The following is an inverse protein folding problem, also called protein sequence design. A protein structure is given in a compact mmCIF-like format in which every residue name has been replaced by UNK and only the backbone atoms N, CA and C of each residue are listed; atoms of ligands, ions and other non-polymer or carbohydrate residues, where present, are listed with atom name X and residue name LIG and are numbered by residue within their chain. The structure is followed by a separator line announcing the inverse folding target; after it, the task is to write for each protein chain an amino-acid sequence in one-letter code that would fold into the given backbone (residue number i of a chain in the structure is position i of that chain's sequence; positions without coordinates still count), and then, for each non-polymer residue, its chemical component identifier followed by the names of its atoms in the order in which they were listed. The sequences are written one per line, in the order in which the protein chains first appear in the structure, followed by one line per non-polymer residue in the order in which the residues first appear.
data_IF_602147381483
#
_entry.id   IF_602147381483
#
_cell.length_a   1.000
_cell.length_b   1.000
_cell.length_c   1.000
_cell.angle_alpha   90.00
_cell.angle_beta   90.00
_cell.angle_gamma   90.00
#
_symmetry.space_group_name_H-M   'P 1'
#
loop_
_entity.id
_entity.type
_entity.pdbx_description
1 polymer ?
#
# COMPACT_ATOMS: atom_id res chain seq x y z
N UNK A 1 10.20 -9.20 -10.10
CA UNK A 1 9.19 -9.94 -9.81
C UNK A 1 9.50 -11.48 -8.89
N UNK A 2 8.67 -12.46 -7.62
CA UNK A 2 8.74 -13.46 -7.38
C UNK A 2 7.56 -14.69 -7.87
N UNK A 3 8.32 -15.35 -7.90
CA UNK A 3 7.50 -16.60 -8.22
C UNK A 3 8.40 -17.67 -7.46
N UNK A 4 7.06 -18.55 -6.76
CA UNK A 4 7.67 -19.98 -6.20
C UNK A 4 8.54 -19.47 -4.99
N UNK A 5 8.05 -18.07 -4.21
CA UNK A 5 9.25 -18.14 -3.22
C UNK A 5 10.38 -17.28 -3.86
N UNK A 6 10.78 -17.42 -4.80
CA UNK A 6 12.42 -16.87 -5.23
C UNK A 6 12.14 -15.43 -6.48
N UNK A 7 13.39 -14.74 -6.42
CA UNK A 7 12.90 -13.57 -6.75
C UNK A 7 13.75 -14.00 -8.15
N UNK A 8 12.74 -14.01 -9.37
CA UNK A 8 12.97 -13.97 -11.31
C UNK A 8 13.36 -12.75 -12.19
N UNK A 9 12.96 -11.55 -11.66
CA UNK A 9 12.79 -10.94 -12.09
C UNK A 9 12.88 -9.14 -11.79
N UNK A 10 13.53 -8.42 -12.09
CA UNK A 10 13.76 -7.12 -11.53
C UNK A 10 13.29 -5.76 -12.74
N UNK A 11 12.55 -4.63 -12.08
CA UNK A 11 12.87 -3.87 -12.73
C UNK A 11 12.87 -2.53 -12.22
N UNK A 12 13.98 -1.67 -12.13
CA UNK A 12 13.96 -0.36 -11.61
C UNK A 12 14.78 0.73 -12.71
N UNK A 13 14.20 2.01 -12.70
CA UNK A 13 14.65 2.90 -13.57
C UNK A 13 14.38 4.32 -13.27
N UNK A 14 14.93 5.37 -13.68
CA UNK A 14 14.60 6.73 -12.74
C UNK A 14 13.21 7.28 -13.64
N UNK A 15 12.39 8.06 -13.12
CA UNK A 15 12.23 8.92 -14.21
C UNK A 15 12.07 10.00 -14.18
N UNK A 16 11.84 11.04 -15.20
CA UNK A 16 12.24 12.31 -15.58
C UNK A 16 11.01 13.18 -15.23
N UNK A 17 11.12 13.69 -14.22
CA UNK A 17 9.45 14.43 -13.87
C UNK A 17 9.22 15.53 -14.86
N UNK A 18 7.99 16.59 -14.98
CA UNK A 18 7.85 17.30 -15.32
C UNK A 18 8.68 18.71 -15.15
N UNK A 19 8.89 18.78 -13.84
CA UNK A 19 9.56 20.03 -13.03
C UNK A 19 10.84 19.69 -12.23
N UNK A 20 11.72 20.67 -11.97
CA UNK A 20 12.32 19.80 -10.84
C UNK A 20 12.02 19.48 -9.76
N UNK A 21 12.47 18.93 -9.34
CA UNK A 21 12.17 18.07 -7.63
C UNK A 21 13.03 19.25 -6.85
N UNK A 22 12.46 19.43 -5.38
CA UNK A 22 12.71 20.49 -4.78
C UNK A 22 13.78 19.71 -3.71
N UNK A 23 14.43 20.68 -3.21
CA UNK A 23 15.37 20.20 -2.02
C UNK A 23 15.28 19.18 -1.08
N UNK A 24 13.69 19.56 -0.72
CA UNK A 24 13.38 18.53 0.44
C UNK A 24 13.11 16.69 -0.16
N UNK A 25 12.45 17.07 -1.08
CA UNK A 25 12.44 15.99 -2.00
C UNK A 25 13.94 14.86 -2.47
N UNK A 26 14.82 15.49 -2.29
CA UNK A 26 16.31 15.55 -2.81
C UNK A 26 17.02 15.03 -1.26
N UNK A 27 16.23 15.49 -0.31
CA UNK A 27 16.99 15.50 1.09
C UNK A 27 16.11 13.82 1.74
N UNK A 28 14.94 13.66 1.42
CA UNK A 28 14.26 12.64 1.93
C UNK A 28 14.83 11.10 0.91
N UNK A 29 14.82 11.26 -0.91
CA UNK A 29 14.83 10.36 -1.79
C UNK A 29 16.40 10.49 -2.08
N UNK A 30 17.03 10.84 -1.32
CA UNK A 30 19.29 11.28 -2.20
C UNK A 30 18.87 11.27 -3.20
N UNK A 31 18.09 11.67 -4.26
CA UNK A 31 17.89 11.78 -6.17
C UNK A 31 17.96 13.09 -6.32
N UNK A 32 18.91 13.10 -6.82
CA UNK A 32 18.91 14.54 -7.82
C UNK A 32 18.74 14.81 -8.72
N UNK A 33 18.30 16.36 -9.32
CA UNK A 33 17.88 16.79 -10.41
C UNK A 33 18.54 16.69 -11.83
N UNK A 34 20.01 16.52 -11.33
CA UNK A 34 21.12 15.51 -12.23
C UNK A 34 20.97 14.08 -12.71
N UNK A 35 20.75 13.63 -11.33
CA UNK A 35 20.25 11.97 -11.72
C UNK A 35 19.30 11.91 -12.67
N UNK A 36 18.13 12.89 -12.64
CA UNK A 36 17.09 12.80 -13.11
C UNK A 36 17.06 13.39 -14.81
N UNK A 37 17.82 13.72 -15.10
CA UNK A 37 18.16 14.67 -16.05
C UNK A 37 17.99 13.83 -17.33
N UNK A 38 18.76 12.88 -17.45
CA UNK A 38 18.88 11.88 -19.12
C UNK A 38 17.97 10.85 -18.32
N UNK A 39 17.21 10.36 -17.49
CA UNK A 39 15.84 9.63 -17.19
C UNK A 39 15.07 9.82 -18.31
N UNK A 40 14.65 8.33 -18.57
CA UNK A 40 13.21 8.71 -19.66
C UNK A 40 12.29 9.04 -19.02
N UNK A 41 11.38 9.19 -19.50
CA UNK A 41 10.14 9.92 -18.77
C UNK A 41 8.92 8.87 -18.79
N UNK A 42 7.90 9.53 -18.45
CA UNK A 42 6.78 8.42 -17.94
C UNK A 42 6.16 7.56 -18.94
N UNK A 43 5.92 9.05 -20.36
CA UNK A 43 5.32 7.73 -21.76
C UNK A 43 6.05 6.91 -22.03
N UNK A 44 7.50 6.96 -21.80
CA UNK A 44 8.20 5.77 -21.97
C UNK A 44 8.72 4.86 -21.16
N UNK A 45 8.64 5.06 -19.55
CA UNK A 45 8.48 3.62 -18.72
C UNK A 45 7.37 2.83 -18.40
N UNK A 46 6.39 3.68 -18.67
CA UNK A 46 5.13 3.38 -18.17
C UNK A 46 4.66 2.06 -19.23
N UNK A 47 4.96 2.12 -20.47
CA UNK A 47 4.28 1.34 -21.12
C UNK A 47 5.38 -0.36 -20.73
N UNK A 48 6.34 -0.04 -21.13
CA UNK A 48 7.20 -0.76 -20.20
C UNK A 48 6.86 -2.10 -19.17
N UNK A 49 6.49 -0.97 -18.35
CA UNK A 49 6.26 -1.29 -17.01
C UNK A 49 5.16 -1.75 -16.86
N UNK A 50 3.80 -1.79 -17.41
CA UNK A 50 2.82 -2.27 -17.80
C UNK A 50 3.07 -4.35 -18.30
N UNK A 51 3.88 -3.92 -19.36
CA UNK A 51 4.68 -5.47 -19.59
C UNK A 51 5.02 -6.33 -18.56
N UNK A 52 6.15 -5.63 -17.87
CA UNK A 52 6.76 -6.16 -16.90
C UNK A 52 5.15 -6.82 -15.67
N UNK A 53 4.48 -5.92 -15.40
CA UNK A 53 3.74 -6.50 -14.37
C UNK A 53 2.64 -7.16 -14.94
N UNK A 54 2.65 -7.61 -16.64
CA UNK A 54 1.26 -8.49 -16.78
C UNK A 54 1.22 -9.73 -16.03
N UNK A 55 0.19 -10.22 -15.73
CA UNK A 55 -0.34 -11.35 -14.82
C UNK A 55 0.68 -11.88 -14.21
N UNK A 56 0.86 -10.43 -13.28
CA UNK A 56 1.12 -10.56 -11.71
C UNK A 56 0.28 -9.66 -10.77
N UNK A 57 0.04 -10.31 -9.65
CA UNK A 57 -0.67 -9.79 -8.52
C UNK A 57 0.54 -8.54 -7.87
N UNK A 58 0.14 -7.60 -7.50
CA UNK A 58 0.72 -6.35 -7.28
C UNK A 58 0.85 -6.19 -5.83
N UNK A 59 1.63 -6.20 -5.21
CA UNK A 59 2.48 -5.86 -3.75
C UNK A 59 3.12 -5.04 -3.25
N UNK A 60 2.37 -4.49 -2.53
CA UNK A 60 3.09 -3.08 -1.76
C UNK A 60 2.82 -2.60 -0.40
N UNK A 61 3.57 -1.61 0.20
CA UNK A 61 3.21 -1.43 1.57
C UNK A 61 2.10 0.14 1.40
N UNK A 62 0.85 -0.28 2.08
CA UNK A 62 0.45 0.96 1.95
C UNK A 62 -0.31 1.38 0.48
N UNK A 63 -0.84 0.42 -0.50
CA UNK A 63 -0.85 -0.06 -1.87
C UNK A 63 -2.00 0.85 -2.54
N UNK A 64 -2.76 1.92 -1.66
CA UNK A 64 -3.44 3.07 -2.38
C UNK A 64 -3.07 4.08 -2.78
N UNK A 65 -1.69 4.24 -2.18
CA UNK A 65 -0.48 5.37 -2.64
C UNK A 65 0.09 4.89 -4.00
N UNK A 66 0.45 3.78 -3.81
CA UNK A 66 1.28 3.25 -4.93
C UNK A 66 0.20 3.17 -6.75
N UNK A 67 -0.59 2.27 -6.03
CA UNK A 67 -2.07 1.80 -6.85
C UNK A 67 -2.72 2.95 -7.38
N UNK A 68 -2.88 4.02 -6.84
CA UNK A 68 -3.73 5.30 -6.93
C UNK A 68 -2.70 5.90 -7.67
N UNK A 69 -1.52 6.22 -7.97
CA UNK A 69 -0.39 6.87 -8.59
C UNK A 69 -0.24 6.17 -9.77
N UNK A 70 0.08 4.55 -9.86
CA UNK A 70 0.19 4.20 -11.33
C UNK A 70 -1.34 4.19 -12.09
N UNK A 71 -2.56 3.72 -11.07
CA UNK A 71 -4.14 4.33 -12.31
C UNK A 71 -3.86 5.61 -12.68
N UNK A 72 -3.84 6.79 -12.03
CA UNK A 72 -3.69 7.97 -12.31
C UNK A 72 -3.00 8.54 -13.96
N UNK A 73 -1.42 7.60 -13.56
CA UNK A 73 -0.69 7.97 -14.77
C UNK A 73 -1.50 6.99 -16.29
N UNK A 74 -1.71 5.82 -15.68
CA UNK A 74 -1.84 5.18 -16.77
C UNK A 74 -3.36 5.66 -17.73
N UNK A 75 -4.24 6.34 -16.88
CA UNK A 75 -5.57 7.01 -16.97
C UNK A 75 -5.08 8.00 -17.98
N UNK A 76 -4.05 9.03 -17.84
CA UNK A 76 -3.37 9.80 -18.62
C UNK A 76 -2.84 9.52 -19.50
N UNK A 77 -2.15 7.92 -19.95
CA UNK A 77 -1.39 7.94 -21.20
C UNK A 77 -2.74 7.22 -22.35
N UNK A 78 -3.44 6.94 -21.43
CA UNK A 78 -4.84 6.01 -22.36
C UNK A 78 -4.33 4.26 -22.42
N UNK A 79 -3.65 4.34 -21.02
CA UNK A 79 -3.48 3.08 -20.92
C UNK A 79 -4.08 1.92 -19.98
N UNK A 80 -4.88 2.12 -19.31
CA UNK A 80 -5.81 1.95 -18.04
C UNK A 80 -6.77 1.24 -19.02
N UNK A 81 -6.87 -0.21 -18.71
CA UNK A 81 -7.90 -1.15 -19.24
C UNK A 81 -8.78 -1.78 -17.65
N UNK A 82 -8.18 -2.02 -16.90
CA UNK A 82 -8.95 -2.91 -15.60
C UNK A 82 -7.74 -2.19 -14.76
N UNK A 83 -8.69 -3.14 -13.43
CA UNK A 83 -8.01 -2.80 -11.86
C UNK A 83 -6.64 -4.07 -11.96
N UNK A 84 -5.78 -3.79 -11.39
CA UNK A 84 -4.89 -4.73 -11.18
C UNK A 84 -5.28 -5.63 -9.56
N UNK A 85 -5.25 -6.76 -9.61
CA UNK A 85 -5.39 -7.27 -8.16
C UNK A 85 -3.87 -6.69 -7.16
N UNK A 86 -4.39 -6.41 -6.34
CA UNK A 86 -3.58 -5.97 -5.47
C UNK A 86 -3.22 -6.58 -3.75
N UNK A 87 -2.42 -6.84 -3.22
CA UNK A 87 -1.91 -7.46 -1.64
C UNK A 87 -1.75 -5.79 -1.12
N UNK A 88 -2.04 -5.77 -0.03
CA UNK A 88 -1.27 -4.25 0.65
C UNK A 88 -0.82 -5.22 2.21
N UNK A 89 0.57 -5.14 2.46
CA UNK A 89 0.99 -5.89 3.38
C UNK A 89 0.85 -4.64 4.45
N UNK A 90 0.92 -3.11 4.42
CA UNK A 90 0.42 -2.77 5.59
C UNK A 90 -0.87 -3.36 6.36
N UNK A 91 -1.93 -3.21 5.40
CA UNK A 91 -3.00 -4.21 6.07
C UNK A 91 -3.18 -5.61 6.74
N UNK A 92 -2.54 -6.07 5.77
CA UNK A 92 -1.77 -7.63 6.36
C UNK A 92 -1.56 -7.52 7.87
N UNK A 93 -0.63 -6.76 7.73
CA UNK A 93 0.62 -6.47 9.09
C UNK A 93 -0.31 -6.13 10.61
N UNK A 94 -1.15 -5.25 10.06
CA UNK A 94 -2.45 -4.72 11.58
C UNK A 94 -3.38 -6.05 11.39
N UNK A 95 -3.71 -6.84 10.58
CA UNK A 95 -4.19 -7.92 10.96
C UNK A 95 -3.79 -8.76 11.47
N UNK A 96 -2.33 -9.40 10.86
CA UNK A 96 -1.84 -10.65 11.79
C UNK A 96 -1.03 -9.81 13.10
N UNK A 97 -0.84 -8.85 13.28
CA UNK A 97 0.29 -8.53 14.38
C UNK A 97 0.12 -7.21 15.34
N UNK A 98 -0.93 -6.76 15.19
CA UNK A 98 -1.33 -5.98 16.42
C UNK A 98 -1.29 -6.17 17.17
N UNK A 99 -1.22 -7.19 17.96
CA UNK A 99 -0.80 -7.74 19.24
C UNK A 99 0.54 -7.61 19.60
N UNK A 100 1.67 -7.36 18.76
CA UNK A 100 2.92 -7.11 18.84
C UNK A 100 3.70 -6.22 18.24
N UNK A 101 2.89 -5.66 17.38
CA UNK A 101 3.54 -4.55 16.63
C UNK A 101 2.29 -2.95 17.06
N UNK A 102 3.70 -2.30 17.20
CA UNK A 102 2.76 -0.75 17.93
C UNK A 102 2.93 0.14 16.47
N UNK A 103 3.52 -0.33 15.51
CA UNK A 103 3.66 0.87 14.58
C UNK A 103 4.08 0.12 13.16
N UNK A 104 3.53 0.52 12.59
CA UNK A 104 3.06 -0.49 10.85
C UNK A 104 3.53 0.15 9.50
N UNK A 105 4.87 1.06 9.77
CA UNK A 105 5.34 1.63 8.52
C UNK A 105 6.10 0.48 8.05
N UNK A 106 6.76 0.35 6.81
CA UNK A 106 7.47 -0.79 6.63
C UNK A 106 8.69 -1.29 7.26
N UNK A 107 9.28 -0.25 7.73
CA UNK A 107 10.37 -0.31 8.51
C UNK A 107 10.31 -1.00 9.92
N UNK A 108 9.19 -0.40 10.79
CA UNK A 108 9.04 -1.17 12.13
C UNK A 108 8.30 -2.79 11.89
N UNK A 109 7.57 -2.80 10.68
CA UNK A 109 7.33 -3.83 10.20
C UNK A 109 8.56 -4.80 9.90
N UNK A 110 9.04 -4.66 8.96
CA UNK A 110 10.25 -5.50 8.92
C UNK A 110 11.34 -5.81 9.95
N UNK A 111 11.48 -4.48 11.03
CA UNK A 111 11.95 -4.91 11.95
C UNK A 111 11.16 -5.70 13.23
N UNK A 112 10.04 -5.68 13.59
CA UNK A 112 9.43 -6.87 14.11
C UNK A 112 9.36 -8.19 13.53
N UNK A 113 9.04 -8.33 12.34
CA UNK A 113 9.34 -9.49 11.79
C UNK A 113 10.84 -10.15 11.61
N UNK A 114 11.88 -9.75 11.89
CA UNK A 114 13.26 -9.82 11.42
C UNK A 114 13.80 -10.07 10.35
N UNK A 115 13.00 -9.37 9.37
CA UNK A 115 13.21 -9.22 7.97
C UNK A 115 14.37 -8.32 7.94
N UNK A 116 15.18 -8.55 6.95
CA UNK A 116 16.95 -7.57 6.73
C UNK A 116 16.15 -6.19 6.05
N UNK A 117 16.62 -5.34 6.32
CA UNK A 117 16.12 -3.90 5.45
C UNK A 117 17.51 -3.95 4.94
N UNK A 118 17.43 -3.39 3.66
CA UNK A 118 17.88 -2.97 2.72
C UNK A 118 18.50 -1.28 3.39
N UNK A 119 19.49 -0.60 2.37
CA UNK A 119 19.41 0.82 2.63
C UNK A 119 17.83 1.54 2.34
N UNK A 120 17.93 2.46 3.49
CA UNK A 120 16.13 2.96 3.29
C UNK A 120 16.10 3.94 1.86
N UNK A 121 14.72 4.74 1.25
CA UNK A 121 14.75 5.70 0.87
C UNK A 121 15.02 5.69 -0.66
N UNK A 122 15.65 3.86 -1.14
CA UNK A 122 16.04 3.94 -2.55
C UNK A 122 14.30 2.94 -2.97
N UNK A 123 13.51 3.28 -4.13
CA UNK A 123 12.35 2.60 -4.34
C UNK A 123 12.34 1.08 -4.77
N UNK A 124 13.77 0.48 -4.88
CA UNK A 124 14.38 -0.86 -5.10
C UNK A 124 14.35 -1.43 -3.78
N UNK A 125 15.26 -0.54 -3.10
CA UNK A 125 15.34 -1.41 -1.65
C UNK A 125 13.77 -1.43 -0.70
N UNK A 126 13.26 0.00 -0.88
CA UNK A 126 11.78 -0.45 -0.35
C UNK A 126 11.02 -1.80 -0.78
N UNK A 127 11.07 -1.98 -2.16
CA UNK A 127 10.40 -2.74 -2.81
C UNK A 127 10.80 -4.25 -3.12
N UNK A 128 12.17 -4.53 -1.95
CA UNK A 128 13.17 -5.59 -2.00
C UNK A 128 12.65 -6.50 -0.48
N UNK A 129 12.58 -4.91 0.41
CA UNK A 129 12.12 -5.09 1.97
C UNK A 129 10.59 -5.41 1.52
N UNK A 130 9.63 -4.96 1.32
CA UNK A 130 8.30 -5.10 1.23
C UNK A 130 8.21 -6.95 0.92
N UNK A 131 8.95 -6.85 -0.37
CA UNK A 131 9.08 -8.34 -0.88
C UNK A 131 9.22 -9.51 0.29
N UNK A 132 10.35 -9.63 0.76
CA UNK A 132 10.63 -10.25 2.17
C UNK A 132 9.72 -10.05 3.26
N UNK A 133 9.52 -8.70 4.02
CA UNK A 133 7.98 -9.07 4.33
C UNK A 133 7.19 -9.69 4.35
N UNK A 134 6.51 -9.45 2.72
CA UNK A 134 5.41 -10.64 2.35
C UNK A 134 5.59 -11.99 2.34
N UNK A 135 6.61 -12.22 2.12
CA UNK A 135 7.07 -13.80 2.34
C UNK A 135 7.49 -14.22 3.51
N UNK A 136 7.35 -13.36 4.33
CA UNK A 136 7.92 -13.99 5.64
C UNK A 136 6.21 -14.25 6.30
N UNK A 137 5.29 -13.23 6.40
CA UNK A 137 3.85 -13.60 6.20
C UNK A 137 3.03 -14.14 5.22
N UNK A 138 3.65 -14.92 4.62
CA UNK A 138 3.10 -15.78 3.54
C UNK A 138 3.28 -17.30 4.63
N UNK A 139 4.87 -17.46 5.02
CA UNK A 139 5.13 -18.00 5.85
C UNK A 139 4.23 -18.50 7.07
N UNK A 140 4.08 -17.27 7.84
CA UNK A 140 3.64 -17.34 9.11
C UNK A 140 1.68 -17.41 8.73
N UNK A 141 1.13 -17.50 7.58
CA UNK A 141 -0.02 -18.13 7.24
C UNK A 141 -0.47 -18.95 7.13
N UNK A 142 0.40 -19.75 6.14
CA UNK A 142 0.67 -20.89 5.91
C UNK A 142 0.75 -21.94 7.29
N UNK A 143 1.35 -21.13 8.19
CA UNK A 143 1.52 -22.10 9.68
C UNK A 143 0.27 -22.48 10.00
N UNK A 144 -0.81 -20.72 10.06
CA UNK A 144 -2.62 -21.00 10.46
C UNK A 144 -3.25 -21.45 9.39
N UNK A 145 -2.38 -22.48 8.36
CA UNK A 145 -3.36 -23.64 7.72
C UNK A 145 -3.94 -22.38 6.41
N UNK A 146 -3.83 -21.55 6.62
CA UNK A 146 -4.70 -20.59 4.82
C UNK A 146 -3.55 -20.71 4.10
N UNK A 147 -4.11 -21.46 2.72
CA UNK A 147 -3.42 -21.79 1.64
C UNK A 147 -4.31 -21.29 0.32
N UNK A 148 -5.40 -20.08 0.87
CA UNK A 148 -6.23 -19.78 -0.48
C UNK A 148 -6.27 -18.13 0.12
N UNK A 149 -5.90 -17.25 -0.94
CA UNK A 149 -5.69 -15.88 -0.47
C UNK A 149 -7.15 -15.23 -0.21
N UNK A 150 -7.99 -16.00 -0.61
CA UNK A 150 -9.60 -15.86 0.07
C UNK A 150 -9.98 -15.92 1.32
N UNK A 151 -9.40 -16.89 1.94
CA UNK A 151 -9.49 -16.79 3.25
C UNK A 151 -8.31 -15.75 4.29
N UNK A 152 -7.37 -14.87 3.32
CA UNK A 152 -6.69 -14.29 4.49
C UNK A 152 -7.93 -13.06 5.25
N UNK A 153 -9.23 -12.92 4.54
CA UNK A 153 -10.44 -12.19 5.97
C UNK A 153 -10.55 -12.75 6.51
N UNK A 154 -10.06 -13.92 7.11
CA UNK A 154 -10.19 -15.16 8.60
C UNK A 154 -9.45 -14.62 9.31
N UNK A 155 -8.21 -13.69 8.96
CA UNK A 155 -7.16 -12.89 9.98
C UNK A 155 -7.81 -11.80 10.59
N UNK A 156 -8.88 -11.50 9.63
CA UNK A 156 -9.48 -10.17 10.63
C UNK A 156 -10.58 -10.80 11.52
N UNK A 157 -10.41 -10.56 12.84
CA UNK A 157 -11.40 -10.02 13.49
C UNK A 157 -12.45 -9.24 13.42
N UNK A 158 -13.93 -9.70 12.78
CA UNK A 158 -14.88 -9.01 12.53
C UNK A 158 -15.53 -7.98 13.60
N UNK A 159 -14.73 -8.12 14.96
CA UNK A 159 -15.28 -7.14 16.29
C UNK A 159 -14.08 -6.07 16.07
N UNK A 160 -12.69 -6.29 15.66
CA UNK A 160 -11.39 -5.21 15.25
C UNK A 160 -11.42 -4.65 14.17
N UNK A 161 -12.76 -5.00 13.24
CA UNK A 161 -12.29 -4.37 11.61
C UNK A 161 -11.69 -2.87 12.00
N UNK A 162 -12.81 -1.93 12.73
CA UNK A 162 -13.08 -0.65 12.85
C UNK A 162 -11.57 -0.43 13.11
N UNK A 163 -10.66 -0.93 13.90
CA UNK A 163 -9.36 -0.42 14.81
C UNK A 163 -8.44 -0.58 13.55
N UNK A 164 -8.76 -0.86 12.29
CA UNK A 164 -7.87 -1.28 10.93
C UNK A 164 -8.36 0.00 9.75
N UNK A 165 -9.38 0.57 9.85
CA UNK A 165 -10.13 0.86 8.86
C UNK A 165 -9.13 2.21 9.33
N UNK A 166 -8.69 2.57 7.89
CA UNK A 166 -8.60 4.13 7.62
C UNK A 166 -9.73 4.83 7.57
N UNK A 167 -9.40 5.98 8.92
CA UNK A 167 -10.80 6.98 8.74
C UNK A 167 -10.76 7.82 7.53
N UNK A 168 -12.19 7.55 7.42
CA UNK A 168 -12.67 8.40 5.96
C UNK A 168 -13.12 9.49 6.43
N UNK A 169 -13.15 11.37 6.18
CA UNK A 169 -13.68 11.95 6.29
C UNK A 169 -14.75 11.96 5.61
N UNK A 170 -16.39 12.03 6.36
CA UNK A 170 -17.46 12.30 5.44
C UNK A 170 -18.12 13.80 6.12
N UNK A 171 -18.22 14.89 4.98
CA UNK A 171 -18.63 15.87 5.33
C UNK A 171 -20.42 15.71 4.87
N UNK A 172 -21.01 15.68 5.84
CA UNK A 172 -22.93 15.87 5.50
C UNK A 172 -23.21 16.92 5.95
N UNK A 173 -24.15 17.85 4.98
CA UNK A 173 -24.62 18.96 4.61
C UNK A 173 -26.44 18.65 5.27
N UNK A 174 -26.56 19.13 6.43
CA UNK A 174 -28.12 18.97 6.38
C UNK A 174 -29.05 20.02 5.54
N UNK A 175 -29.62 19.60 4.89
CA UNK A 175 -30.82 20.27 4.34
C UNK A 175 -32.06 20.99 5.17
N UNK A 176 -32.55 19.61 5.64
CA UNK A 176 -33.90 20.13 6.75
C UNK A 176 -33.84 19.40 8.11
N UNK A 177 -35.10 19.83 8.91
CA UNK A 177 -34.70 19.49 10.23
C UNK A 177 -35.39 18.09 10.04
N UNK A 178 -35.41 17.15 9.42
CA UNK A 178 -35.38 16.26 9.06
C UNK A 178 -34.29 15.43 8.81
N UNK A 179 -33.29 15.47 8.22
CA UNK A 179 -31.77 15.55 8.16
C UNK A 179 -31.09 15.48 9.33
N UNK A 180 -31.71 17.14 9.81
CA UNK A 180 -30.70 16.77 11.32
C UNK A 180 -31.18 15.99 12.23
N UNK A 181 -32.35 15.34 12.66
CA UNK A 181 -32.84 14.61 13.59
C UNK A 181 -31.77 13.19 13.19
N UNK A 182 -31.64 13.19 11.76
CA UNK A 182 -31.05 11.77 11.05
C UNK A 182 -29.54 11.53 11.41
N UNK A 183 -28.84 12.94 11.04
CA UNK A 183 -27.52 13.24 11.79
C UNK A 183 -27.29 13.45 12.81
N UNK A 184 -28.33 13.76 14.12
CA UNK A 184 -28.10 13.13 15.56
C UNK A 184 -28.04 12.01 15.55
N UNK A 185 -28.55 10.90 15.34
CA UNK A 185 -29.11 9.68 15.34
C UNK A 185 -27.72 8.50 15.20
N UNK A 186 -27.06 9.00 13.80
CA UNK A 186 -25.78 8.60 13.14
C UNK A 186 -25.03 9.08 14.30
N UNK A 187 -24.25 9.98 14.71
CA UNK A 187 -23.23 10.38 16.22
C UNK A 187 -24.01 9.79 16.35
N UNK A 188 -25.07 10.00 17.72
CA UNK A 188 -25.21 9.03 18.37
C UNK A 188 -24.93 7.05 18.36
N UNK A 189 -25.44 6.91 17.60
CA UNK A 189 -24.67 5.65 17.09
C UNK A 189 -23.79 5.29 16.91
N UNK A 190 -22.75 6.06 16.41
CA UNK A 190 -20.73 6.25 16.34
C UNK A 190 -20.92 6.26 17.43
N UNK A 191 -21.18 7.40 18.61
CA UNK A 191 -20.19 7.20 20.10
C UNK A 191 -21.05 6.07 20.76
N UNK A 192 -22.08 5.42 20.79
CA UNK A 192 -22.11 4.18 21.55
C UNK A 192 -21.31 3.11 20.55
N UNK A 193 -21.03 2.49 19.78
CA UNK A 193 -19.93 1.94 19.13
C UNK A 193 -18.45 2.16 19.29
N UNK A 194 -18.24 3.21 19.75
CA UNK A 194 -16.75 3.82 20.06
C UNK A 194 -16.82 3.49 21.84
N UNK A 195 -17.47 3.39 22.39
CA UNK A 195 -17.73 3.51 24.09
C UNK A 195 -17.39 1.87 24.45
N UNK A 196 -17.78 1.10 23.18
CA UNK A 196 -17.36 -0.47 23.86
C UNK A 196 -15.94 -0.80 23.73
N UNK A 197 -15.45 -0.52 25.07
CA UNK A 197 -14.41 -0.97 25.65
C UNK A 197 -14.14 -2.55 26.33
#
# INVERSE_FOLDING_TARGET
KIKDGMKIDEFATFVKPSRKISKVITNVTEITNDDLSNAPTIEEVLPEFVKFIDGCILVAHNALFDIGHLKANLKNLGLYTEDYPCIDTLQMAKAMYSNILKRFNLKDVAKGLKVEIEQQHRALHDAHTTSNVFMKMLGDIAELGITNYKDLNKLVDPNQIYKHVIPTHINMLVKTHAGLKNLYKIISSMTEMGNTK
#
